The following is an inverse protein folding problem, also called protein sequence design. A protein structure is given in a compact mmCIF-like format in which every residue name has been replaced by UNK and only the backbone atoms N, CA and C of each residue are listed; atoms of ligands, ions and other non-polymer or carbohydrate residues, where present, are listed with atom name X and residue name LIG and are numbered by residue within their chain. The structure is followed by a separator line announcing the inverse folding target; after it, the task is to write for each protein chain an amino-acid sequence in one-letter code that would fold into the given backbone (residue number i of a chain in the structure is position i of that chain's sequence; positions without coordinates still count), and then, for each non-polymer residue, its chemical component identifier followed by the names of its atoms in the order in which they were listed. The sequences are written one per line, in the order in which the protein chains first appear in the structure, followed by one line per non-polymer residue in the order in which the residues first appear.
data_IF_779563596745
#
_entry.id   IF_779563596745
#
_cell.length_a   1.000
_cell.length_b   1.000
_cell.length_c   1.000
_cell.angle_alpha   90.00
_cell.angle_beta   90.00
_cell.angle_gamma   90.00
#
_symmetry.space_group_name_H-M   'P 1'
#
loop_
_entity.id
_entity.type
_entity.pdbx_description
1 polymer ?
#
# COMPACT_ATOMS: atom_id res chain seq x y z
N UNK A 1 26.91 -25.36 13.93
CA UNK A 1 25.69 -24.02 13.34
C UNK A 1 24.99 -24.86 12.00
N UNK A 2 23.96 -24.80 12.30
CA UNK A 2 23.02 -25.26 10.96
C UNK A 2 22.42 -23.69 11.01
N UNK A 3 22.90 -23.99 9.52
CA UNK A 3 22.56 -22.38 8.71
C UNK A 3 21.29 -23.34 8.32
N UNK A 4 19.84 -22.44 8.79
CA UNK A 4 18.29 -23.12 8.51
C UNK A 4 18.44 -22.03 7.71
N UNK A 5 17.81 -22.50 6.35
CA UNK A 5 17.93 -21.65 5.15
C UNK A 5 16.09 -21.88 5.65
N UNK A 6 15.30 -20.67 5.79
CA UNK A 6 14.17 -20.61 6.20
C UNK A 6 13.28 -21.15 4.44
N UNK A 7 12.37 -21.73 4.83
CA UNK A 7 11.81 -22.37 3.69
C UNK A 7 10.96 -20.89 3.35
N UNK A 8 10.44 -21.34 1.75
CA UNK A 8 10.17 -19.54 1.13
C UNK A 8 9.02 -19.86 1.19
N UNK A 9 7.91 -18.34 1.35
CA UNK A 9 6.68 -18.54 2.07
C UNK A 9 6.02 -18.73 0.66
N UNK A 10 4.83 -19.32 1.53
CA UNK A 10 3.68 -19.34 0.09
C UNK A 10 3.31 -18.29 0.21
N UNK A 11 2.73 -17.77 -1.30
CA UNK A 11 1.96 -16.48 -1.74
C UNK A 11 1.04 -16.03 -0.88
N UNK A 12 0.15 -17.00 -0.19
CA UNK A 12 -0.93 -16.76 0.64
C UNK A 12 -0.50 -16.71 2.06
N UNK A 13 0.63 -16.86 2.62
CA UNK A 13 1.87 -16.23 3.39
C UNK A 13 2.41 -15.11 3.27
N UNK A 14 2.56 -14.64 1.85
CA UNK A 14 3.71 -13.37 2.05
C UNK A 14 2.80 -12.32 1.87
N UNK A 15 3.23 -11.39 3.24
CA UNK A 15 2.55 -9.84 3.39
C UNK A 15 2.99 -8.89 2.41
N UNK A 16 3.96 -9.03 1.52
CA UNK A 16 4.81 -8.58 0.33
C UNK A 16 3.56 -8.68 -1.07
N UNK A 17 3.05 -9.75 -1.24
CA UNK A 17 2.10 -10.07 -1.99
C UNK A 17 0.78 -9.65 -1.81
N UNK A 18 0.24 -9.64 -0.37
CA UNK A 18 -0.83 -8.92 -0.18
C UNK A 18 -0.73 -7.44 -0.33
N UNK A 19 0.44 -6.58 -0.05
CA UNK A 19 0.42 -5.27 0.22
C UNK A 19 0.15 -5.26 -1.61
N UNK A 20 1.30 -6.23 -2.48
CA UNK A 20 1.31 -5.70 -3.57
C UNK A 20 -0.25 -5.57 -3.97
N UNK A 21 -1.10 -6.52 -3.57
CA UNK A 21 -2.60 -6.74 -4.42
C UNK A 21 -3.19 -5.61 -3.78
N UNK A 22 -3.02 -5.28 -3.19
CA UNK A 22 -3.92 -4.26 -1.80
C UNK A 22 -3.50 -2.88 -2.62
N UNK A 23 -2.29 -2.77 -3.09
CA UNK A 23 -1.92 -1.63 -3.76
C UNK A 23 -2.45 -1.45 -5.23
N UNK A 24 -2.46 -2.62 -6.18
CA UNK A 24 -3.36 -3.20 -6.57
C UNK A 24 -4.68 -2.52 -7.10
N UNK A 25 -5.77 -3.04 -6.54
CA UNK A 25 -6.77 -2.81 -5.80
C UNK A 25 -7.49 -1.55 -5.57
N UNK A 26 -6.15 -1.08 -4.78
CA UNK A 26 -6.35 1.02 -4.60
C UNK A 26 -6.20 1.50 -6.35
N UNK A 27 -5.18 1.27 -6.98
CA UNK A 27 -4.64 2.14 -7.95
C UNK A 27 -6.12 1.98 -9.16
N UNK A 28 -6.72 0.66 -9.13
CA UNK A 28 -7.76 0.39 -9.75
C UNK A 28 -9.20 0.90 -9.42
N UNK A 29 -9.51 0.99 -8.06
CA UNK A 29 -10.80 1.34 -7.50
C UNK A 29 -10.09 3.10 -7.78
N UNK A 30 -9.54 4.10 -8.25
CA UNK A 30 -9.55 5.34 -9.10
C UNK A 30 -10.57 5.70 -9.60
N UNK A 31 -10.39 5.39 -10.90
CA UNK A 31 -11.76 5.38 -11.91
C UNK A 31 -12.92 5.04 -11.67
N UNK A 32 -13.25 4.17 -10.12
CA UNK A 32 -14.61 3.74 -9.65
C UNK A 32 -15.23 4.63 -8.53
N UNK A 33 -14.62 5.40 -7.66
CA UNK A 33 -14.69 6.34 -6.57
C UNK A 33 -14.33 7.79 -7.22
N UNK A 34 -13.41 7.76 -8.03
CA UNK A 34 -12.79 9.22 -8.54
C UNK A 34 -12.86 9.46 -9.56
N UNK A 35 -13.37 9.27 -10.78
CA UNK A 35 -13.91 9.44 -12.22
C UNK A 35 -13.82 10.86 -12.41
N UNK A 36 -14.97 11.58 -11.51
CA UNK A 36 -14.26 12.84 -11.95
C UNK A 36 -13.13 13.62 -11.41
N UNK A 37 -12.85 13.27 -10.68
CA UNK A 37 -11.15 13.80 -10.47
C UNK A 37 -10.18 13.54 -11.11
N UNK A 38 -10.29 11.94 -11.83
CA UNK A 38 -9.21 11.77 -12.84
C UNK A 38 -9.58 12.39 -14.61
N UNK A 39 -10.89 13.05 -14.73
CA UNK A 39 -11.18 13.71 -15.63
C UNK A 39 -10.32 14.75 -15.65
N UNK A 40 -11.02 15.62 -14.32
CA UNK A 40 -10.42 16.67 -14.34
C UNK A 40 -8.77 16.88 -14.35
N UNK A 41 -7.95 16.22 -13.97
CA UNK A 41 -6.86 16.23 -14.24
C UNK A 41 -6.23 15.80 -15.79
N UNK A 42 -6.84 15.30 -16.19
CA UNK A 42 -6.59 15.05 -17.73
C UNK A 42 -7.24 16.19 -18.56
N UNK A 43 -8.61 16.65 -17.88
CA UNK A 43 -8.62 17.72 -18.86
C UNK A 43 -8.04 18.76 -18.97
N UNK A 44 -6.80 19.27 -17.98
CA UNK A 44 -6.08 20.47 -17.30
C UNK A 44 -4.87 20.01 -17.95
N UNK A 45 -4.35 18.48 -18.29
CA UNK A 45 -3.27 18.26 -18.92
C UNK A 45 -2.01 17.68 -17.74
N UNK A 46 -2.29 16.43 -17.71
CA UNK A 46 -1.33 15.91 -16.19
C UNK A 46 -0.28 16.46 -15.22
N UNK A 47 0.47 17.76 -16.13
CA UNK A 47 2.02 17.75 -15.33
C UNK A 47 1.54 19.21 -14.74
N UNK A 48 0.79 18.92 -13.29
CA UNK A 48 0.77 20.64 -12.30
C UNK A 48 -0.43 20.57 -12.42
N UNK A 49 -1.38 19.59 -12.81
CA UNK A 49 -2.97 19.56 -12.87
C UNK A 49 -3.56 19.54 -11.55
N UNK A 50 -2.85 19.32 -10.49
CA UNK A 50 -3.37 19.14 -9.12
C UNK A 50 -3.60 20.68 -8.79
N UNK A 51 -2.74 21.63 -8.16
CA UNK A 51 -2.61 22.40 -8.46
C UNK A 51 -3.03 23.44 -8.83
N UNK A 52 -3.31 23.36 -10.32
CA UNK A 52 -3.15 24.45 -11.16
C UNK A 52 -4.54 25.67 -11.32
N UNK A 53 -5.64 24.99 -10.31
CA UNK A 53 -6.98 25.57 -10.38
C UNK A 53 -6.96 25.32 -8.51
N UNK A 54 -7.00 26.41 -8.01
CA UNK A 54 -7.40 26.43 -6.54
C UNK A 54 -9.01 25.96 -6.23
N UNK A 55 -9.77 26.24 -6.97
CA UNK A 55 -11.34 25.61 -6.86
C UNK A 55 -11.27 24.15 -7.44
N UNK A 56 -10.65 23.47 -7.77
CA UNK A 56 -10.13 22.05 -8.29
C UNK A 56 -9.34 21.31 -7.46
N UNK A 57 -8.59 21.75 -6.65
CA UNK A 57 -7.77 21.09 -5.87
C UNK A 57 -7.97 19.91 -4.94
N UNK A 58 -8.79 20.62 -3.99
CA UNK A 58 -9.50 19.13 -3.21
C UNK A 58 -10.38 18.16 -4.00
N UNK A 59 -11.15 18.47 -5.56
CA UNK A 59 -11.47 17.04 -6.05
C UNK A 59 -10.19 16.62 -6.78
N UNK A 60 -9.32 17.11 -7.21
CA UNK A 60 -8.11 16.48 -8.16
C UNK A 60 -7.01 15.74 -7.04
N UNK A 61 -6.84 16.30 -5.83
CA UNK A 61 -5.94 15.59 -4.74
C UNK A 61 -6.51 14.59 -4.49
N UNK A 62 -7.79 14.39 -4.59
CA UNK A 62 -8.49 12.45 -4.07
C UNK A 62 -7.65 11.52 -5.03
N UNK A 63 -7.95 11.69 -6.50
CA UNK A 63 -7.40 11.19 -7.58
C UNK A 63 -5.84 10.87 -7.43
N UNK A 64 -5.59 11.83 -6.84
CA UNK A 64 -3.89 12.11 -6.97
C UNK A 64 -3.27 11.26 -5.93
N UNK A 65 -3.52 11.42 -5.08
CA UNK A 65 -3.36 10.85 -3.63
C UNK A 65 -3.82 9.48 -3.89
N UNK A 66 -4.73 8.89 -3.60
CA UNK A 66 -5.04 7.21 -3.92
C UNK A 66 -4.39 7.18 -5.50
N UNK A 67 -3.88 7.22 -6.19
CA UNK A 67 -2.88 6.46 -7.64
C UNK A 67 -1.94 6.99 -6.86
N UNK A 68 -1.13 7.66 -5.91
CA UNK A 68 0.17 7.73 -5.52
C UNK A 68 0.64 6.86 -4.76
N UNK A 69 -0.29 7.02 -3.38
CA UNK A 69 -0.33 5.97 -2.31
C UNK A 69 -0.34 4.61 -2.89
N UNK A 70 -1.25 3.76 -3.50
CA UNK A 70 -1.21 2.91 -4.19
C UNK A 70 -0.20 2.32 -5.06
N UNK A 71 0.69 3.28 -5.87
CA UNK A 71 1.81 3.02 -6.64
C UNK A 71 3.14 2.76 -5.53
N UNK A 72 2.78 4.25 -4.38
CA UNK A 72 4.22 3.65 -3.17
C UNK A 72 4.16 2.51 -2.42
N UNK A 73 2.82 2.13 -2.22
CA UNK A 73 2.32 1.08 -1.51
C UNK A 73 2.79 -0.79 -2.40
N UNK A 74 2.90 -0.42 -3.43
CA UNK A 74 2.97 -1.66 -4.59
C UNK A 74 4.53 -1.45 -4.91
N UNK A 75 5.36 -0.70 -4.70
CA UNK A 75 6.44 -0.60 -5.11
C UNK A 75 7.30 -1.19 -3.27
N UNK A 76 6.66 -0.80 -2.34
CA UNK A 76 7.00 -1.31 -1.04
C UNK A 76 6.80 -2.90 -0.84
N UNK A 77 5.54 -3.34 -0.95
CA UNK A 77 5.18 -4.55 -0.85
C UNK A 77 5.86 -5.36 -1.83
N UNK A 78 6.04 -5.44 -3.57
CA UNK A 78 6.78 -5.58 -4.15
C UNK A 78 8.64 -6.11 -3.44
N UNK A 79 9.20 -4.81 -3.19
CA UNK A 79 10.37 -5.20 -2.29
C UNK A 79 10.10 -6.03 -1.35
N UNK A 80 9.35 -5.73 -0.33
CA UNK A 80 8.82 -6.62 0.93
C UNK A 80 9.17 -8.58 0.01
N UNK A 81 7.59 -8.70 -0.86
CA UNK A 81 7.92 -9.56 -1.34
C UNK A 81 9.10 -10.59 -2.07
N UNK A 82 10.14 -9.80 -2.63
CA UNK A 82 11.34 -10.14 -2.86
C UNK A 82 12.29 -10.89 -1.56
N UNK A 83 11.83 -9.86 -0.37
CA UNK A 83 13.03 -10.15 0.71
C UNK A 83 11.92 -11.52 1.39
N UNK A 84 10.88 -11.37 1.17
CA UNK A 84 10.19 -12.89 1.89
C UNK A 84 11.02 -14.01 0.79
N UNK A 85 10.59 -14.20 -0.66
CA UNK A 85 10.79 -14.92 -1.73
C UNK A 85 13.01 -15.41 -1.24
N UNK A 86 13.62 -14.34 -0.34
CA UNK A 86 15.21 -15.03 -0.43
C UNK A 86 15.20 -15.29 0.75
N UNK A 87 13.95 -15.62 1.45
CA UNK A 87 13.92 -16.37 2.97
C UNK A 87 14.67 -15.19 3.72
N UNK A 88 14.69 -13.79 4.02
CA UNK A 88 15.14 -13.00 5.08
C UNK A 88 13.86 -12.60 5.67
N UNK A 89 12.31 -12.71 4.88
CA UNK A 89 11.22 -12.54 5.87
C UNK A 89 11.07 -11.15 5.33
N UNK A 90 9.47 -9.94 5.54
CA UNK A 90 9.45 -9.02 6.25
C UNK A 90 10.63 -8.21 6.82
N UNK A 91 10.97 -7.24 7.04
CA UNK A 91 11.39 -6.24 7.81
C UNK A 91 10.46 -5.80 9.02
N UNK A 92 10.93 -5.87 10.11
CA UNK A 92 10.66 -5.36 11.32
C UNK A 92 9.89 -3.73 11.11
N UNK A 93 10.55 -2.92 10.50
CA UNK A 93 9.64 -1.53 10.15
C UNK A 93 8.97 -1.44 9.60
N UNK A 94 8.76 -2.57 8.46
CA UNK A 94 7.20 -2.58 7.87
C UNK A 94 6.14 -2.79 8.54
N UNK A 95 6.68 -4.14 9.21
CA UNK A 95 5.12 -4.59 9.77
C UNK A 95 4.93 -3.79 10.50
N UNK A 96 5.92 -2.65 11.69
CA UNK A 96 5.15 -1.61 12.68
C UNK A 96 4.73 0.02 11.70
N UNK A 97 5.28 -0.13 10.59
CA UNK A 97 4.42 0.94 10.01
C UNK A 97 3.15 1.08 9.04
N UNK A 98 2.53 -0.29 8.79
CA UNK A 98 1.54 -0.91 8.07
C UNK A 98 0.68 -1.26 9.78
N UNK A 99 1.29 -1.39 10.51
CA UNK A 99 0.47 -1.52 11.67
C UNK A 99 -0.16 -0.40 12.62
N UNK A 100 0.94 0.89 12.66
CA UNK A 100 0.63 2.28 13.19
C UNK A 100 0.07 2.84 12.27
N UNK A 101 -0.03 2.70 10.98
CA UNK A 101 -0.64 3.53 9.68
C UNK A 101 -2.28 3.14 9.72
N UNK A 102 -2.42 1.52 9.82
CA UNK A 102 -3.33 0.82 9.98
C UNK A 102 -4.58 1.09 11.25
N UNK A 103 -3.76 1.11 12.48
CA UNK A 103 -4.29 2.15 13.87
C UNK A 103 -4.91 3.37 13.73
N UNK A 104 -4.06 4.09 12.78
CA UNK A 104 -4.49 5.09 12.69
C UNK A 104 -5.31 5.61 11.67
N UNK A 105 -5.73 5.30 10.88
CA UNK A 105 -5.92 5.24 9.85
C UNK A 105 -8.21 4.38 10.13
N UNK A 106 -8.07 3.56 11.10
CA UNK A 106 -9.00 3.16 11.80
C UNK A 106 -9.48 4.00 12.67
N UNK A 107 -8.80 4.38 13.58
CA UNK A 107 -8.92 5.55 14.48
C UNK A 107 -9.61 6.75 14.00
N UNK A 108 -9.14 6.96 12.57
CA UNK A 108 -10.12 8.32 12.07
C UNK A 108 -10.89 8.14 11.29
N UNK A 109 -11.23 6.93 10.78
CA UNK A 109 -11.86 6.77 9.72
C UNK A 109 -12.55 5.08 9.46
N UNK A 110 -13.38 4.40 10.39
CA UNK A 110 -13.56 3.26 10.58
C UNK A 110 -14.27 2.52 9.78
N UNK A 111 -14.51 3.56 8.70
CA UNK A 111 -15.20 2.70 7.83
C UNK A 111 -14.78 2.32 6.54
N UNK A 112 -12.76 3.18 6.61
CA UNK A 112 -12.28 2.54 5.70
C UNK A 112 -11.67 1.19 5.38
N UNK A 113 -10.74 1.55 4.59
CA UNK A 113 -9.84 -0.41 4.13
C UNK A 113 -8.87 -0.14 4.97
N UNK A 114 -8.40 0.73 5.87
CA UNK A 114 -7.24 0.48 6.87
C UNK A 114 -7.33 -0.82 7.60
N UNK A 115 -8.29 -1.69 7.82
CA UNK A 115 -8.24 -2.40 8.54
C UNK A 115 -7.70 -3.56 7.64
N UNK A 116 -7.06 -3.47 6.65
CA UNK A 116 -6.29 -4.23 5.78
C UNK A 116 -4.76 -4.27 6.30
N UNK A 117 -4.08 -3.16 6.67
CA UNK A 117 -3.09 -2.71 6.74
C UNK A 117 -2.43 -3.39 7.80
N UNK A 118 -3.79 -3.52 8.95
CA UNK A 118 -3.32 -4.36 10.19
C UNK A 118 -3.45 -6.10 9.61
N UNK A 119 -4.19 -6.94 9.54
CA UNK A 119 -4.07 -7.92 8.56
C UNK A 119 -2.47 -7.81 8.19
N UNK A 120 -2.35 -7.19 7.27
CA UNK A 120 -0.86 -7.24 6.37
C UNK A 120 0.29 -7.40 7.62
N UNK A 121 0.13 -6.01 8.09
CA UNK A 121 0.81 -6.35 9.61
C UNK A 121 0.88 -7.38 9.94
N UNK A 122 0.05 -7.83 10.19
CA UNK A 122 0.11 -9.16 11.44
C UNK A 122 0.98 -10.27 10.57
N UNK A 123 0.57 -10.64 9.27
CA UNK A 123 1.49 -11.48 8.50
C UNK A 123 2.78 -11.16 8.33
N UNK A 124 3.23 -9.63 8.34
CA UNK A 124 4.63 -9.34 8.42
C UNK A 124 5.11 -9.78 9.86
N UNK A 125 4.59 -9.41 10.52
CA UNK A 125 5.00 -9.98 11.30
C UNK A 125 5.20 -11.43 12.21
N UNK A 126 4.43 -12.18 11.92
CA UNK A 126 4.69 -13.16 11.38
C UNK A 126 6.10 -14.15 10.86
N UNK A 127 6.21 -13.21 10.04
CA UNK A 127 7.27 -13.66 8.15
C UNK A 127 8.54 -12.87 9.26
N UNK A 128 8.60 -11.82 10.15
CA UNK A 128 9.54 -11.02 10.75
C UNK A 128 11.23 -12.15 10.72
N UNK A 129 12.26 -11.57 10.67
CA UNK A 129 13.11 -11.83 10.80
C UNK A 129 13.88 -10.97 12.05
N UNK A 130 14.22 -11.29 13.36
CA UNK A 130 15.30 -10.49 14.08
C UNK A 130 16.48 -10.10 13.68
N UNK A 131 16.64 -9.01 13.06
CA UNK A 131 17.89 -8.88 12.59
C UNK A 131 18.70 -8.21 14.03
#
# INVERSE_FOLDING_TARGET
MSTLIASPTTMTRSSGFWTVLLAVVHVLATPLFYADSLQSILDAGVLGAVDSDPDLTTLRAAAFWYVTAGLLLGAVGWMVMLAERRGTGAPRGFALALGLTGAWGVILSPLSGFWLFLVIAFLARRNTVQA
#
